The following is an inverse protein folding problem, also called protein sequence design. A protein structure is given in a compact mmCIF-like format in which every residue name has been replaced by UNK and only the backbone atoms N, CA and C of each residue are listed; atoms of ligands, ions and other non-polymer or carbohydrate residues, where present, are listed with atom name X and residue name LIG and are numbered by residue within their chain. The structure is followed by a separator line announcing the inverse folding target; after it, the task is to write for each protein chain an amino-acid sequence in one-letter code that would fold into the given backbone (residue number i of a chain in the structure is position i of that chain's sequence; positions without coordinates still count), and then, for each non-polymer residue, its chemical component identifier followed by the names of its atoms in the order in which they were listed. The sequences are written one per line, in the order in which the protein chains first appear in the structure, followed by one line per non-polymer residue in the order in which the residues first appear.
data_IF_572527067393
#
_entry.id   IF_572527067393
#
_cell.length_a   1.000
_cell.length_b   1.000
_cell.length_c   1.000
_cell.angle_alpha   90.00
_cell.angle_beta   90.00
_cell.angle_gamma   90.00
#
_symmetry.space_group_name_H-M   'P 1'
#
loop_
_entity.id
_entity.type
_entity.pdbx_description
1 polymer ?
#
# COMPACT_ATOMS: atom_id res chain seq x y z
N UNK A 1 46.46 21.33 -54.15
CA UNK A 1 46.15 19.83 -53.28
C UNK A 1 45.47 19.82 -52.24
N UNK A 2 44.64 19.07 -51.49
CA UNK A 2 44.08 19.19 -50.30
C UNK A 2 42.43 19.83 -50.09
N UNK A 3 41.33 19.74 -49.94
CA UNK A 3 41.17 19.11 -48.79
C UNK A 3 39.54 18.12 -49.25
N UNK A 4 39.64 17.02 -49.93
CA UNK A 4 38.59 16.25 -50.20
C UNK A 4 37.75 15.24 -49.51
N UNK A 5 38.42 15.14 -48.03
CA UNK A 5 38.00 14.00 -47.46
C UNK A 5 37.45 14.49 -46.05
N UNK A 6 36.63 15.61 -45.92
CA UNK A 6 35.96 16.09 -44.84
C UNK A 6 34.62 15.76 -44.91
N UNK A 7 33.74 14.95 -45.51
CA UNK A 7 32.27 14.66 -45.43
C UNK A 7 32.07 13.26 -45.61
N UNK A 8 32.77 12.19 -44.86
CA UNK A 8 32.53 10.95 -45.42
C UNK A 8 32.57 10.18 -43.30
N UNK A 9 33.16 10.84 -42.66
CA UNK A 9 33.15 10.40 -41.35
C UNK A 9 32.00 10.82 -40.10
N UNK A 10 31.35 12.17 -40.95
CA UNK A 10 30.20 12.08 -39.68
C UNK A 10 28.66 11.59 -39.96
N UNK A 11 28.71 10.96 -41.02
CA UNK A 11 27.17 10.03 -41.19
C UNK A 11 27.39 8.71 -40.17
N UNK A 12 28.85 8.48 -39.77
CA UNK A 12 28.60 7.03 -39.28
C UNK A 12 28.60 6.87 -37.41
N UNK A 13 28.75 8.44 -36.76
CA UNK A 13 28.32 8.35 -35.57
C UNK A 13 27.21 8.86 -35.04
N UNK A 14 25.88 8.24 -36.03
CA UNK A 14 24.74 8.89 -35.55
C UNK A 14 23.71 7.80 -35.70
N UNK A 15 24.17 6.70 -35.37
CA UNK A 15 23.18 5.71 -35.95
C UNK A 15 23.16 4.61 -34.26
N UNK A 16 24.27 4.78 -33.58
CA UNK A 16 24.36 3.89 -32.04
C UNK A 16 24.10 4.73 -31.18
N UNK A 17 22.61 4.59 -30.40
CA UNK A 17 22.23 4.71 -29.39
C UNK A 17 20.59 4.90 -29.14
N UNK A 18 19.71 4.40 -29.88
CA UNK A 18 18.46 4.42 -29.71
C UNK A 18 18.17 3.15 -29.20
N UNK A 19 18.83 2.37 -28.21
CA UNK A 19 18.71 0.71 -27.95
C UNK A 19 18.43 0.86 -26.22
N UNK A 20 17.51 2.05 -25.92
CA UNK A 20 17.33 1.79 -24.38
C UNK A 20 15.90 0.53 -24.75
N UNK A 21 16.44 -0.98 -24.01
CA UNK A 21 15.62 -1.48 -23.89
C UNK A 21 14.78 -1.30 -22.71
N UNK A 22 13.51 -0.65 -22.63
CA UNK A 22 12.49 -0.50 -21.07
C UNK A 22 13.39 -1.67 -20.04
N UNK A 23 13.72 -0.93 -18.77
CA UNK A 23 13.54 -1.64 -17.64
C UNK A 23 12.45 -2.55 -17.58
N UNK A 24 12.66 -3.90 -17.04
CA UNK A 24 11.74 -4.68 -16.61
C UNK A 24 10.96 -3.84 -15.63
N UNK A 25 9.74 -3.74 -16.07
CA UNK A 25 8.96 -3.42 -14.83
C UNK A 25 8.58 -3.56 -13.56
N UNK A 26 9.10 -3.31 -12.72
CA UNK A 26 8.91 -3.94 -11.11
C UNK A 26 7.55 -4.59 -11.37
N UNK A 27 7.83 -5.88 -11.50
CA UNK A 27 6.93 -7.16 -11.22
C UNK A 27 6.04 -6.42 -10.00
N UNK A 28 5.06 -5.89 -10.50
CA UNK A 28 3.86 -5.92 -9.12
C UNK A 28 3.98 -7.27 -8.23
N UNK A 29 4.07 -7.40 -6.74
CA UNK A 29 3.92 -7.78 -6.17
C UNK A 29 2.27 -8.21 -6.07
N UNK A 30 2.21 -9.17 -5.91
CA UNK A 30 0.69 -9.59 -5.98
C UNK A 30 0.14 -9.13 -5.08
N UNK A 31 -1.06 -8.82 -5.06
CA UNK A 31 -1.62 -8.05 -3.66
C UNK A 31 -1.49 -9.50 -2.43
N UNK A 32 -1.65 -9.13 -1.62
CA UNK A 32 -1.60 -10.74 -0.89
C UNK A 32 -3.15 -11.29 -0.66
N UNK A 33 -2.76 -12.65 -1.03
CA UNK A 33 -3.98 -13.32 -0.96
C UNK A 33 -4.57 -13.05 0.29
N UNK A 34 -6.27 -13.17 0.22
CA UNK A 34 -7.09 -13.41 1.22
C UNK A 34 -7.04 -14.59 2.44
N UNK A 35 -6.69 -14.98 3.83
CA UNK A 35 -6.42 -14.97 4.64
C UNK A 35 -8.02 -16.13 5.23
N UNK A 36 -7.94 -17.02 4.84
CA UNK A 36 -9.52 -18.07 5.40
C UNK A 36 -9.35 -18.34 6.71
N UNK A 37 -10.80 -18.01 7.66
CA UNK A 37 -10.59 -18.16 8.94
C UNK A 37 -12.46 -18.37 9.19
N UNK A 38 -12.09 -19.82 9.28
CA UNK A 38 -12.95 -20.34 10.26
C UNK A 38 -14.74 -20.72 9.76
N UNK A 39 -14.90 -21.03 8.39
CA UNK A 39 -16.24 -21.06 8.29
C UNK A 39 -17.09 -20.00 7.80
N UNK A 40 -17.31 -18.58 8.41
CA UNK A 40 -17.98 -17.51 8.22
C UNK A 40 -18.49 -17.03 6.85
N UNK A 41 -19.25 -16.33 7.10
CA UNK A 41 -20.02 -15.00 6.22
C UNK A 41 -19.45 -13.83 6.73
N UNK A 42 -18.20 -13.86 6.31
CA UNK A 42 -17.21 -12.58 7.09
C UNK A 42 -15.61 -12.47 6.71
N UNK A 43 -15.06 -13.48 5.75
CA UNK A 43 -14.09 -14.06 4.78
C UNK A 43 -13.95 -14.29 3.32
N UNK A 44 -15.08 -14.59 2.94
CA UNK A 44 -15.38 -15.11 1.74
C UNK A 44 -14.24 -14.68 0.08
N UNK A 45 -14.11 -13.56 0.58
CA UNK A 45 -12.64 -13.07 -0.01
C UNK A 45 -11.53 -12.71 0.90
N UNK A 46 -11.50 -13.12 2.01
CA UNK A 46 -10.12 -12.77 3.26
C UNK A 46 -10.81 -11.35 3.60
N UNK A 47 -9.35 -10.86 4.66
CA UNK A 47 -9.27 -9.85 5.03
C UNK A 47 -7.87 -9.51 4.39
N UNK A 48 -7.41 -8.46 4.32
CA UNK A 48 -6.16 -7.67 3.65
C UNK A 48 -5.35 -7.65 5.19
N UNK A 49 -3.77 -7.40 5.29
CA UNK A 49 -3.49 -6.90 6.45
C UNK A 49 -4.04 -5.71 6.76
N UNK A 50 -4.01 -5.12 7.95
CA UNK A 50 -4.16 -3.70 8.72
C UNK A 50 -3.24 -3.34 8.38
N UNK A 51 -2.96 -1.86 8.51
CA UNK A 51 -2.13 -1.16 8.20
C UNK A 51 -2.05 0.13 9.18
N UNK A 52 -1.40 0.80 9.92
CA UNK A 52 -1.51 2.19 10.47
C UNK A 52 -1.46 3.13 9.08
N UNK A 53 -2.74 4.02 9.36
CA UNK A 53 -3.30 5.34 8.15
C UNK A 53 -2.04 6.25 8.13
N UNK A 54 -0.97 6.37 9.68
CA UNK A 54 -0.40 7.88 9.49
C UNK A 54 -1.37 8.83 10.28
N UNK A 55 -2.44 8.77 10.38
CA UNK A 55 -3.58 9.50 11.18
C UNK A 55 -3.59 9.55 12.87
N UNK A 56 -3.80 9.98 13.72
CA UNK A 56 -4.01 10.09 14.81
C UNK A 56 -5.64 10.65 15.44
N UNK A 57 -6.02 9.00 16.40
CA UNK A 57 -7.02 9.31 17.48
C UNK A 57 -6.57 10.11 18.47
N UNK A 58 -7.38 11.26 18.99
CA UNK A 58 -7.37 12.11 20.26
C UNK A 58 -7.84 11.81 21.38
N UNK A 59 -7.37 10.93 22.38
CA UNK A 59 -8.25 10.04 23.42
C UNK A 59 -7.56 11.00 24.62
N UNK A 60 -8.20 10.78 25.99
CA UNK A 60 -7.98 11.32 27.34
C UNK A 60 -6.90 10.64 27.66
N UNK A 61 -6.40 9.52 27.37
CA UNK A 61 -4.66 8.98 27.35
C UNK A 61 -3.74 9.23 26.54
N UNK A 62 -4.51 10.34 25.75
CA UNK A 62 -3.07 10.99 24.85
C UNK A 62 -3.45 10.39 23.39
N UNK A 63 -2.50 10.83 22.75
CA UNK A 63 -2.73 10.40 21.12
C UNK A 63 -2.54 9.22 20.92
N UNK A 64 -3.09 8.49 19.80
CA UNK A 64 -3.57 7.02 19.58
C UNK A 64 -3.18 6.82 17.90
N UNK A 65 -2.25 5.77 17.34
CA UNK A 65 -2.15 5.16 16.03
C UNK A 65 -3.72 5.32 15.52
N UNK A 66 -4.05 5.15 14.79
CA UNK A 66 -5.39 4.82 13.70
C UNK A 66 -5.19 3.83 12.96
N UNK A 67 -5.17 2.32 12.93
CA UNK A 67 -5.56 1.05 12.02
C UNK A 67 -6.14 1.48 10.99
N UNK A 68 -6.40 0.88 9.77
CA UNK A 68 -7.24 0.50 8.97
C UNK A 68 -7.38 -1.03 8.32
N UNK A 69 -8.53 -1.92 8.93
CA UNK A 69 -8.69 -3.28 8.19
C UNK A 69 -9.51 -3.13 6.75
N UNK A 70 -8.84 -3.56 6.01
CA UNK A 70 -9.68 -4.05 4.58
C UNK A 70 -10.45 -5.18 4.72
N UNK A 71 -11.17 -5.28 4.19
CA UNK A 71 -12.21 -6.20 3.61
C UNK A 71 -12.93 -6.20 2.39
N UNK A 72 -12.46 -6.84 1.59
CA UNK A 72 -12.81 -7.03 0.15
C UNK A 72 -14.38 -7.30 -0.20
N UNK A 73 -15.04 -6.91 -0.77
CA UNK A 73 -16.09 -7.39 -0.90
C UNK A 73 -16.60 -7.73 -2.57
N UNK A 74 -17.81 -8.32 -3.34
CA UNK A 74 -18.53 -8.39 -4.43
C UNK A 74 -18.16 -6.77 -5.53
N UNK A 75 -17.81 -7.21 -6.12
CA UNK A 75 -17.95 -6.15 -7.31
C UNK A 75 -16.79 -4.78 -7.44
N UNK A 76 -15.10 -5.30 -6.86
CA UNK A 76 -14.50 -4.64 -6.93
C UNK A 76 -14.34 -3.43 -5.80
N UNK A 77 -15.42 -4.14 -4.55
CA UNK A 77 -15.31 -2.52 -3.69
C UNK A 77 -14.72 -3.07 -2.09
N UNK A 78 -14.44 -2.23 -1.15
CA UNK A 78 -13.68 -3.37 -0.16
C UNK A 78 -14.92 -2.37 1.20
N UNK A 79 -15.05 -3.12 1.98
CA UNK A 79 -15.05 -2.05 3.88
C UNK A 79 -13.82 -1.82 4.36
N UNK A 80 -13.67 -0.32 4.59
CA UNK A 80 -12.58 0.02 5.62
C UNK A 80 -13.52 0.10 6.85
N UNK A 81 -12.94 -0.58 8.00
CA UNK A 81 -12.92 0.03 9.14
C UNK A 81 -12.00 0.23 9.62
N UNK A 82 -12.27 1.46 10.42
CA UNK A 82 -10.99 2.33 11.22
C UNK A 82 -11.06 1.70 13.04
N UNK A 83 -9.47 1.73 13.42
CA UNK A 83 -9.71 1.79 14.82
C UNK A 83 -8.39 2.12 15.47
N UNK A 84 -8.72 2.82 16.64
CA UNK A 84 -7.57 3.47 17.21
C UNK A 84 -6.99 2.56 18.17
N UNK A 85 -5.95 1.96 18.37
CA UNK A 85 -5.61 1.73 19.37
C UNK A 85 -4.59 2.38 20.68
N UNK A 86 -5.92 2.79 21.55
CA UNK A 86 -4.81 4.16 22.38
C UNK A 86 -4.71 3.16 23.98
N UNK A 87 -3.71 3.78 24.47
CA UNK A 87 -3.44 3.41 26.05
C UNK A 87 -4.66 3.46 27.06
N UNK A 88 -4.40 2.57 27.92
CA UNK A 88 -5.76 2.04 28.46
C UNK A 88 -4.86 2.18 30.23
N UNK A 89 -5.58 3.24 30.92
CA UNK A 89 -4.73 3.78 32.13
C UNK A 89 -5.64 2.59 33.41
N UNK A 90 -5.11 1.22 33.00
CA UNK A 90 -5.08 0.39 34.19
C UNK A 90 -3.86 0.06 35.22
N UNK A 91 -4.29 0.20 36.45
CA UNK A 91 -3.43 0.23 37.71
C UNK A 91 -2.66 -1.89 37.41
N UNK A 92 -1.61 -1.63 37.18
CA UNK A 92 -0.24 -2.43 37.29
C UNK A 92 -0.52 -3.37 36.00
N UNK A 93 -1.13 -2.29 34.78
CA UNK A 93 -1.02 -3.34 33.22
C UNK A 93 -1.11 -1.99 32.19
N UNK A 94 0.66 -1.85 32.27
CA UNK A 94 1.00 -1.03 31.50
C UNK A 94 1.03 -0.86 30.05
N UNK A 95 0.64 -2.15 29.43
CA UNK A 95 0.80 -2.63 28.46
C UNK A 95 -0.89 -2.84 28.22
N UNK A 96 -1.78 -2.18 28.63
CA UNK A 96 -3.28 -2.50 28.87
C UNK A 96 -3.50 -1.37 27.39
N UNK A 97 -3.80 -1.37 26.33
CA UNK A 97 -5.15 -1.07 25.04
C UNK A 97 -6.08 -1.18 25.00
N UNK A 98 -6.72 0.36 25.28
CA UNK A 98 -7.77 0.00 24.78
C UNK A 98 -8.49 0.08 22.68
N UNK A 99 -9.17 -0.37 22.63
CA UNK A 99 -9.31 -0.26 21.15
C UNK A 99 -10.59 0.97 20.95
N UNK A 100 -10.66 1.24 20.04
CA UNK A 100 -11.72 2.43 19.94
C UNK A 100 -12.27 2.21 18.23
N UNK A 101 -13.57 2.12 18.25
CA UNK A 101 -14.11 1.97 17.09
C UNK A 101 -14.51 3.66 16.25
N UNK A 102 -13.45 3.82 14.56
CA UNK A 102 -13.52 4.89 14.90
C UNK A 102 -14.85 5.10 12.90
N UNK A 103 -15.27 4.15 13.06
CA UNK A 103 -16.80 3.13 12.00
C UNK A 103 -16.13 2.74 11.07
N UNK A 104 -16.71 2.86 9.84
CA UNK A 104 -16.59 1.73 8.73
C UNK A 104 -17.20 2.38 7.34
N UNK A 105 -16.48 2.08 6.25
CA UNK A 105 -16.73 2.68 4.62
C UNK A 105 -16.97 1.89 3.92
N UNK A 106 -17.62 2.15 2.70
CA UNK A 106 -17.52 1.04 1.57
C UNK A 106 -16.73 2.27 0.60
N UNK A 107 -15.31 1.72 0.03
CA UNK A 107 -14.52 2.17 -0.75
C UNK A 107 -14.89 1.73 -2.30
N UNK A 108 -14.24 2.05 -3.59
CA UNK A 108 -13.96 1.34 -4.55
C UNK A 108 -12.43 1.29 -4.65
N UNK A 109 -11.92 0.42 -5.16
CA UNK A 109 -10.56 0.26 -5.77
C UNK A 109 -10.05 0.61 -7.06
#
# INVERSE_FOLDING_TARGET
MSVRYLSLIGLALALTACAQTPAPEPTATPPPQPTSVDNGLGSQFGNYENYETGSTHQSPSGPCPIYAWDRPISGGRIIRYLSAACPAPQPGRPDAVRIVDLGRQVITL
#
